data_IF_562449476014
#
_entry.id   IF_562449476014
#
_cell.length_a   1.000
_cell.length_b   1.000
_cell.length_c   1.000
_cell.angle_alpha   90.00
_cell.angle_beta   90.00
_cell.angle_gamma   90.00
#
_symmetry.space_group_name_H-M   'P 1'
#
loop_
_entity.id
_entity.type
_entity.pdbx_description
1 polymer ?
#
# COMPACT_ATOMS: atom_id res chain seq x y z
N UNK A 1 8.96 11.74 -16.38
CA UNK A 1 8.81 11.64 -14.67
C UNK A 1 7.80 11.99 -14.61
N UNK A 2 6.53 11.37 -14.56
CA UNK A 2 4.85 11.92 -13.87
C UNK A 2 5.24 12.61 -12.45
N UNK A 3 4.88 14.31 -12.30
CA UNK A 3 4.55 14.35 -11.62
C UNK A 3 3.46 13.49 -10.42
N UNK A 4 4.34 12.95 -9.06
CA UNK A 4 2.93 12.08 -8.71
C UNK A 4 2.05 13.20 -7.78
N UNK A 5 0.83 13.09 -7.93
CA UNK A 5 -0.52 13.45 -7.33
C UNK A 5 -0.70 13.34 -6.18
N UNK A 6 -1.00 14.45 -5.56
CA UNK A 6 -1.37 14.35 -3.77
C UNK A 6 -2.72 13.65 -3.96
N UNK A 7 -2.88 12.73 -4.38
CA UNK A 7 -4.21 11.68 -4.60
C UNK A 7 -3.76 11.15 -4.14
N UNK A 8 -5.01 10.26 -3.25
CA UNK A 8 -4.22 8.83 -2.20
C UNK A 8 -3.66 7.78 -3.21
N UNK A 9 -3.00 6.59 -2.33
CA UNK A 9 -1.95 5.86 -3.56
C UNK A 9 -2.10 4.71 -2.66
N UNK A 10 -1.73 3.89 -3.73
CA UNK A 10 -2.00 2.33 -2.61
C UNK A 10 -0.31 1.58 -3.25
N UNK A 11 0.63 0.79 -2.54
CA UNK A 11 1.42 0.42 -2.50
C UNK A 11 1.24 -1.08 -2.47
N UNK A 12 1.78 -1.70 -3.83
CA UNK A 12 1.52 -2.96 -3.82
C UNK A 12 2.78 -3.67 -3.73
N UNK A 13 3.17 -4.81 -3.09
CA UNK A 13 4.38 -5.70 -2.71
C UNK A 13 4.33 -6.87 -3.18
N UNK A 14 4.72 -7.85 -3.66
CA UNK A 14 4.69 -9.47 -3.34
C UNK A 14 5.88 -9.77 -2.43
N UNK A 15 5.27 -10.55 -1.79
CA UNK A 15 6.92 -10.96 -0.53
C UNK A 15 6.36 -12.23 -0.38
N UNK A 16 7.30 -13.37 0.27
CA UNK A 16 7.27 -14.40 0.95
C UNK A 16 6.60 -14.66 2.25
N UNK A 17 5.64 -15.18 2.77
CA UNK A 17 4.78 -15.43 3.84
C UNK A 17 5.63 -15.09 4.90
N UNK A 18 7.05 -15.17 5.59
CA UNK A 18 7.70 -15.11 6.38
C UNK A 18 8.52 -14.26 6.54
N UNK A 19 8.27 -12.98 5.03
CA UNK A 19 8.50 -11.55 5.42
C UNK A 19 7.05 -10.48 5.43
N UNK A 20 5.79 -11.36 5.54
CA UNK A 20 4.76 -10.71 5.69
C UNK A 20 4.82 -9.62 7.05
N UNK A 21 4.76 -10.53 7.80
CA UNK A 21 5.19 -9.69 9.16
C UNK A 21 5.94 -8.26 9.84
N UNK A 22 6.87 -8.54 9.43
CA UNK A 22 8.08 -7.49 9.30
C UNK A 22 7.66 -6.16 8.36
N UNK A 23 7.20 -6.43 7.03
CA UNK A 23 6.89 -6.05 6.07
C UNK A 23 5.95 -4.98 6.28
N UNK A 24 4.95 -5.99 7.01
CA UNK A 24 3.36 -4.79 7.24
C UNK A 24 4.01 -4.35 8.75
N UNK A 25 5.00 -4.49 9.49
CA UNK A 25 5.09 -3.60 10.73
C UNK A 25 6.04 -2.05 9.92
N UNK A 26 7.00 -2.49 8.93
CA UNK A 26 7.81 -1.47 8.38
C UNK A 26 6.90 -0.74 7.59
N UNK A 27 5.36 -1.20 6.90
CA UNK A 27 4.32 -0.18 6.66
C UNK A 27 3.67 0.79 7.28
N UNK A 28 3.51 0.08 8.64
CA UNK A 28 2.76 1.34 9.11
C UNK A 28 3.96 2.00 10.21
N UNK A 29 4.97 1.77 10.13
CA UNK A 29 6.33 2.70 10.56
C UNK A 29 6.16 3.72 9.55
N UNK A 30 5.85 3.32 8.36
CA UNK A 30 6.12 4.54 7.08
C UNK A 30 4.73 4.95 7.26
N UNK A 31 3.79 5.23 7.96
CA UNK A 31 2.48 5.80 7.93
C UNK A 31 1.39 5.35 6.99
N UNK A 32 1.18 3.77 6.82
CA UNK A 32 0.38 3.35 5.86
C UNK A 32 -1.19 3.68 6.92
N UNK A 33 -2.14 4.21 6.45
CA UNK A 33 -3.49 4.10 6.74
C UNK A 33 -4.12 2.57 6.56
N UNK A 34 -3.88 1.66 6.21
CA UNK A 34 -3.94 0.53 6.20
C UNK A 34 -3.24 -0.63 5.56
N UNK A 35 -3.52 -1.79 5.70
CA UNK A 35 -2.77 -3.22 5.02
C UNK A 35 -3.76 -4.23 4.57
N UNK A 36 -3.95 -4.38 3.31
CA UNK A 36 -4.73 -5.28 3.11
C UNK A 36 -3.70 -6.55 2.81
N UNK A 37 -3.85 -8.03 3.19
CA UNK A 37 -3.19 -9.24 2.57
C UNK A 37 -4.19 -10.15 1.64
N UNK A 38 -3.42 -10.45 0.18
CA UNK A 38 -4.00 -11.57 -0.63
C UNK A 38 -2.71 -12.31 -0.50
N UNK A 39 -3.40 -13.69 -0.64
CA UNK A 39 -2.62 -14.66 -0.96
C UNK A 39 -2.69 -15.14 -2.36
N UNK A 40 -1.62 -15.14 -3.24
CA UNK A 40 -1.80 -15.31 -4.09
C UNK A 40 -0.35 -16.21 -4.90
N UNK A 41 -0.57 -17.08 -4.80
CA UNK A 41 -0.08 -18.67 -5.11
C UNK A 41 0.92 -19.00 -3.65
N UNK A 42 1.90 -19.07 -3.45
CA UNK A 42 3.13 -18.92 -2.29
C UNK A 42 3.77 -18.11 -1.99
N UNK A 43 3.17 -16.78 -2.39
CA UNK A 43 3.69 -15.30 -1.87
C UNK A 43 2.24 -14.43 -1.46
N UNK A 44 2.78 -13.83 -0.50
CA UNK A 44 1.47 -12.69 -0.31
C UNK A 44 1.80 -10.96 -0.75
N UNK A 45 0.59 -10.98 -1.43
CA UNK A 45 0.55 -9.34 -2.04
C UNK A 45 -0.32 -8.48 -0.76
N UNK A 46 1.14 -7.32 -0.48
CA UNK A 46 0.59 -6.79 0.65
C UNK A 46 -0.11 -5.41 0.02
N UNK A 47 -0.99 -4.75 0.24
CA UNK A 47 -1.95 -3.64 -0.65
C UNK A 47 -1.53 -2.44 0.63
N UNK A 48 -0.37 -2.00 0.63
CA UNK A 48 -0.56 -0.76 1.64
C UNK A 48 -1.10 0.42 1.46
N UNK A 49 -1.73 1.57 2.05
CA UNK A 49 -2.10 2.70 1.00
C UNK A 49 -2.26 3.71 1.69
N UNK A 50 -2.03 4.55 1.39
CA UNK A 50 -1.34 6.35 1.73
C UNK A 50 -2.18 7.53 1.75
N UNK A 51 -2.20 8.74 2.22
CA UNK A 51 -3.04 9.59 1.86
C UNK A 51 -2.19 10.40 0.35
N UNK A 52 -1.09 10.25 -0.03
CA UNK A 52 -0.89 10.55 -1.49
C UNK A 52 0.25 9.31 -1.99
N UNK A 53 0.36 9.76 -3.13
CA UNK A 53 1.13 8.98 -4.00
C UNK A 53 2.49 9.32 -3.67
N UNK A 54 3.11 10.91 -3.46
CA UNK A 54 4.21 11.20 -2.94
C UNK A 54 4.58 9.82 -1.43
N UNK A 55 4.05 9.83 -0.44
CA UNK A 55 3.91 9.03 0.32
C UNK A 55 3.82 7.43 0.17
N UNK A 56 3.25 6.80 -0.92
CA UNK A 56 3.49 5.63 -1.15
C UNK A 56 5.02 5.37 -1.82
N UNK A 57 5.43 6.34 -2.76
CA UNK A 57 6.67 6.18 -3.38
C UNK A 57 7.94 6.58 -2.43
N UNK A 58 7.57 7.47 -1.19
CA UNK A 58 8.93 7.25 -0.15
C UNK A 58 8.85 6.18 0.32
N UNK A 59 7.51 5.20 0.67
CA UNK A 59 7.78 4.10 1.29
C UNK A 59 8.50 2.66 0.43
N UNK A 60 8.00 3.15 -0.77
CA UNK A 60 8.20 2.04 -1.52
C UNK A 60 10.09 2.34 -1.52
N UNK A 61 10.61 3.46 -1.93
CA UNK A 61 12.24 3.83 -1.72
C UNK A 61 12.69 3.37 -0.41
N UNK A 62 12.10 3.41 0.51
CA UNK A 62 12.61 2.86 1.85
C UNK A 62 12.44 1.84 2.07
N UNK A 63 11.63 0.99 1.61
CA UNK A 63 11.72 -0.70 1.47
C UNK A 63 12.48 -1.45 0.95
N UNK A 64 13.22 -0.71 -0.41
CA UNK A 64 14.30 -1.26 -0.88
C UNK A 64 13.86 -2.50 -1.77
N UNK A 65 12.70 -2.88 -1.41
CA UNK A 65 11.76 -4.02 -2.63
C UNK A 65 11.00 -3.57 -3.86
N UNK A 66 11.35 -4.43 -4.69
CA UNK A 66 10.26 -3.98 -5.79
C UNK A 66 8.79 -3.93 -5.27
N UNK A 67 8.34 -2.54 -5.27
CA UNK A 67 6.74 -2.29 -5.11
C UNK A 67 6.51 -1.36 -5.95
N UNK A 68 4.76 -1.77 -6.69
CA UNK A 68 4.46 -0.37 -7.44
C UNK A 68 3.51 0.58 -6.79
N UNK A 69 3.62 1.48 -6.79
CA UNK A 69 2.71 2.50 -6.21
C UNK A 69 1.57 2.61 -7.69
N UNK A 70 0.28 2.71 -7.00
CA UNK A 70 -0.56 3.02 -7.91
C UNK A 70 -1.55 4.16 -7.18
N UNK A 71 -1.56 5.06 -8.46
CA UNK A 71 -2.75 6.34 -8.19
C UNK A 71 -4.09 5.92 -8.22
N UNK A 72 -4.64 6.50 -6.92
CA UNK A 72 -6.23 6.51 -7.03
C UNK A 72 -6.98 7.12 -7.90
N UNK A 73 -7.55 6.63 -9.32
CA UNK A 73 -8.05 7.17 -10.03
C UNK A 73 -9.81 7.09 -9.34
N UNK A 74 -10.87 7.91 -9.40
CA UNK A 74 -12.36 7.92 -8.89
C UNK A 74 -12.85 6.28 -10.16
N UNK A 75 -13.77 5.30 -9.42
CA UNK A 75 -13.91 4.55 -9.85
C UNK A 75 -13.60 3.39 -10.26
N UNK A 76 -12.51 3.21 -9.27
CA UNK A 76 -11.74 1.82 -9.70
C UNK A 76 -11.86 0.46 -8.97
N UNK A 77 -10.98 -0.63 -8.79
CA UNK A 77 -11.13 -1.02 -7.48
C UNK A 77 -10.48 -0.35 -6.57
N UNK A 78 -9.61 0.39 -6.23
CA UNK A 78 -9.27 0.94 -5.27
C UNK A 78 -10.10 1.66 -4.50
N UNK A 79 -11.60 1.97 -5.11
CA UNK A 79 -12.49 2.67 -4.44
C UNK A 79 -12.98 1.62 -3.13
N UNK A 80 -12.64 0.19 -3.53
CA UNK A 80 -12.91 -0.62 -2.69
C UNK A 80 -11.88 -0.61 -1.65
N UNK A 81 -10.78 -0.18 -1.84
CA UNK A 81 -9.15 0.01 -0.61
C UNK A 81 -9.78 1.09 -0.01
N UNK A 82 -9.99 2.28 -0.50
CA UNK A 82 -10.85 3.69 0.35
C UNK A 82 -11.61 3.09 1.24
N UNK A 83 -12.61 2.55 0.73
CA UNK A 83 -13.81 1.96 1.70
C UNK A 83 -13.18 1.09 2.90
N UNK A 84 -11.88 -0.13 3.23
CA UNK A 84 -11.64 -0.18 3.91
C UNK A 84 -10.55 -0.50 4.56
N UNK A 85 -9.73 0.77 4.14
CA UNK A 85 -9.23 1.99 4.81
C UNK A 85 -9.81 2.66 5.97
N UNK A 86 -10.89 3.16 5.44
CA UNK A 86 -11.94 4.19 6.23
C UNK A 86 -12.65 3.39 7.03
N UNK A 87 -12.53 2.44 7.28
CA UNK A 87 -13.01 1.73 8.45
C UNK A 87 -12.09 1.11 9.27
N UNK A 88 -10.70 1.97 8.73
CA UNK A 88 -9.94 1.09 10.00
C UNK A 88 -8.92 1.98 10.29
N UNK A 89 -9.76 3.78 10.10
CA UNK A 89 -9.30 5.05 10.42
C UNK A 89 -9.81 5.69 11.42
N UNK A 90 -11.06 4.73 12.05
CA UNK A 90 -11.84 4.54 12.89
C UNK A 90 -11.82 4.20 14.24
N UNK A 91 -10.84 3.99 14.69
CA UNK A 91 -9.84 3.59 16.10
C UNK A 91 -9.48 4.75 16.56
#
# INVERSE_FOLDING_TARGET
MGELSYQDACLSIRVGADEVEILSERLWQLGTLGIEERSVGMEVQLIAGFDSAVAADFAAARLKKFAVVEEFASGTHLDHWRNFATIYRAG
#
